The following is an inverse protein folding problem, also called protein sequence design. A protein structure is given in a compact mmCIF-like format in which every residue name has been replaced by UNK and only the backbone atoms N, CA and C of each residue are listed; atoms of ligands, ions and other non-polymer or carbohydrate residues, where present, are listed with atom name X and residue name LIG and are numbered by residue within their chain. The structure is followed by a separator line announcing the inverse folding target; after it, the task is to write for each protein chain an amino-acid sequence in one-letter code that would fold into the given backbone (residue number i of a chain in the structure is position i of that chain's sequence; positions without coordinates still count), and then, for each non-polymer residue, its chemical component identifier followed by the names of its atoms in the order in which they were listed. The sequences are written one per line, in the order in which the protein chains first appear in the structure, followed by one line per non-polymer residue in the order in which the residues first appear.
data_IF_245648088085
#
_entry.id   IF_245648088085
#
_cell.length_a   1.000
_cell.length_b   1.000
_cell.length_c   1.000
_cell.angle_alpha   90.00
_cell.angle_beta   90.00
_cell.angle_gamma   90.00
#
_symmetry.space_group_name_H-M   'P 1'
#
loop_
_entity.id
_entity.type
_entity.pdbx_description
1 polymer ?
#
# COMPACT_ATOMS: atom_id res chain seq x y z
N UNK A 1 15.32 -1.17 -0.28
CA UNK A 1 14.69 -0.43 -0.93
C UNK A 1 13.74 0.58 -0.25
N UNK A 2 13.68 1.70 -0.05
CA UNK A 2 12.34 2.09 0.12
C UNK A 2 11.07 2.79 -0.51
N UNK A 3 10.08 2.40 0.12
CA UNK A 3 8.83 2.72 -0.54
C UNK A 3 8.15 3.31 0.19
N UNK A 4 6.44 4.03 -0.22
CA UNK A 4 5.46 3.46 0.80
C UNK A 4 4.31 3.53 0.01
N UNK A 5 3.39 3.63 0.55
CA UNK A 5 1.90 3.25 0.47
C UNK A 5 1.29 3.66 1.01
N UNK A 6 -0.31 4.04 0.53
CA UNK A 6 -1.26 5.05 1.51
C UNK A 6 -2.46 4.18 0.98
N UNK A 7 -3.44 3.66 1.48
CA UNK A 7 -4.95 3.89 1.55
C UNK A 7 -5.31 4.71 2.20
N UNK A 8 -6.12 5.51 0.99
CA UNK A 8 -7.68 6.70 1.02
C UNK A 8 -8.78 5.98 1.27
N UNK A 9 -9.39 6.08 2.40
CA UNK A 9 -10.75 5.80 2.80
C UNK A 9 -11.33 7.34 3.16
N UNK A 10 -12.73 7.14 2.52
CA UNK A 10 -13.78 8.47 2.43
C UNK A 10 -14.71 7.88 1.88
N UNK A 11 -16.04 8.60 3.05
CA UNK A 11 -17.54 7.98 2.44
C UNK A 11 -17.67 6.35 2.41
N UNK A 12 -16.97 5.45 3.00
CA UNK A 12 -17.43 3.95 3.09
C UNK A 12 -16.49 3.38 1.87
N UNK A 13 -15.30 4.07 1.23
CA UNK A 13 -14.77 3.47 0.07
C UNK A 13 -13.59 3.81 -0.08
N UNK A 14 -12.58 3.04 -0.48
CA UNK A 14 -11.29 2.91 -0.59
C UNK A 14 -10.52 3.13 -1.75
N UNK A 15 -9.82 4.09 -2.13
CA UNK A 15 -9.40 4.30 -3.34
C UNK A 15 -8.45 2.81 -3.41
N UNK A 16 -8.60 2.44 -4.83
CA UNK A 16 -7.00 1.67 -5.26
C UNK A 16 -7.03 1.51 -6.32
N UNK A 17 -5.87 1.02 -6.99
CA UNK A 17 -4.91 0.91 -8.27
C UNK A 17 -5.33 -0.30 -8.46
N UNK A 18 -5.76 -0.81 -10.15
CA UNK A 18 -5.82 -1.83 -10.35
C UNK A 18 -4.44 -1.83 -11.94
N UNK A 19 -3.79 -2.72 -11.42
CA UNK A 19 -2.38 -2.65 -12.35
C UNK A 19 -2.71 -3.15 -13.64
N UNK A 20 -3.39 -2.72 -14.87
CA UNK A 20 -3.22 -3.03 -16.08
C UNK A 20 -2.75 -2.66 -16.90
N UNK A 21 -1.96 -1.67 -16.76
CA UNK A 21 -1.71 -0.51 -18.27
C UNK A 21 -0.32 -1.02 -18.36
N UNK A 22 0.46 -1.50 -17.29
CA UNK A 22 2.23 -1.65 -17.50
C UNK A 22 2.24 -3.37 -17.80
N UNK A 23 2.87 -3.56 -19.00
CA UNK A 23 3.36 -4.77 -19.31
C UNK A 23 4.63 -5.62 -18.25
N UNK A 24 4.51 -6.44 -17.81
CA UNK A 24 5.85 -7.16 -17.20
C UNK A 24 5.75 -6.38 -15.66
N UNK A 25 4.54 -6.31 -15.47
CA UNK A 25 4.69 -5.78 -14.02
C UNK A 25 4.71 -6.48 -13.06
N UNK A 26 5.39 -6.67 -12.05
CA UNK A 26 5.44 -7.51 -10.90
C UNK A 26 3.64 -7.59 -10.23
N UNK A 27 3.43 -6.47 -10.43
CA UNK A 27 1.59 -6.33 -9.69
C UNK A 27 0.64 -6.36 -10.74
N UNK A 28 1.29 -6.84 -12.21
CA UNK A 28 0.06 -7.01 -13.28
C UNK A 28 -0.99 -7.84 -12.68
N UNK A 29 -1.94 -7.03 -13.15
CA UNK A 29 -3.84 -7.84 -12.44
C UNK A 29 -3.93 -7.60 -11.06
N UNK A 30 -2.70 -7.13 -10.07
CA UNK A 30 -3.12 -6.85 -8.63
C UNK A 30 -3.92 -5.61 -8.26
N UNK A 31 -4.77 -5.69 -7.24
CA UNK A 31 -4.91 -4.13 -6.82
C UNK A 31 -4.47 -3.98 -5.96
N UNK A 32 -3.72 -2.76 -5.41
CA UNK A 32 -3.05 -2.37 -4.61
C UNK A 32 -3.51 -0.71 -4.29
N UNK A 33 -2.80 -0.22 -3.09
CA UNK A 33 -3.23 1.20 -2.40
C UNK A 33 -1.84 2.25 -3.86
N UNK A 34 -1.79 3.33 -2.90
CA UNK A 34 -1.44 4.08 -3.72
C UNK A 34 -0.11 4.38 -2.95
N UNK A 35 1.29 4.53 -3.93
CA UNK A 35 3.09 4.49 -3.22
C UNK A 35 3.99 4.49 -4.27
N UNK A 36 4.90 4.35 -3.80
CA UNK A 36 6.26 4.71 -4.68
C UNK A 36 7.50 4.65 -4.18
N UNK A 37 8.73 4.82 -4.79
CA UNK A 37 9.59 5.13 -4.48
C UNK A 37 10.23 6.36 -3.36
N UNK A 38 10.97 6.41 -2.26
CA UNK A 38 11.58 7.95 -1.79
C UNK A 38 12.35 8.27 -3.06
N UNK A 39 12.88 9.46 -2.95
CA UNK A 39 13.41 9.90 -3.73
C UNK A 39 15.02 10.37 -2.64
N UNK A 40 15.85 10.74 -3.20
CA UNK A 40 17.27 11.39 -2.38
C UNK A 40 16.69 12.69 -1.56
N UNK A 41 16.55 12.35 -0.23
CA UNK A 41 16.54 13.50 0.60
C UNK A 41 15.38 14.09 1.33
N UNK A 42 14.34 13.07 0.76
CA UNK A 42 12.91 12.98 1.13
C UNK A 42 12.29 11.88 2.28
N UNK A 43 12.21 12.32 2.90
CA UNK A 43 11.16 11.64 4.11
C UNK A 43 10.13 10.53 3.53
N UNK A 44 9.42 9.54 4.22
CA UNK A 44 8.62 8.89 3.71
C UNK A 44 7.44 9.84 3.73
N UNK A 45 6.85 10.46 4.55
CA UNK A 45 5.64 11.39 4.43
C UNK A 45 5.63 12.41 3.34
N UNK A 46 7.23 13.18 2.67
CA UNK A 46 7.12 13.50 1.33
C UNK A 46 6.70 12.90 0.66
N UNK A 47 7.27 11.31 0.46
CA UNK A 47 7.22 11.01 -0.36
C UNK A 47 5.78 10.32 -0.84
N UNK A 48 5.34 9.96 0.28
CA UNK A 48 3.83 9.47 0.24
C UNK A 48 2.94 10.52 -0.49
N UNK A 49 2.99 11.81 -0.10
CA UNK A 49 2.39 12.55 -0.51
C UNK A 49 2.67 13.07 -1.62
N UNK A 50 3.97 13.22 -2.22
CA UNK A 50 4.16 13.56 -4.12
C UNK A 50 3.78 12.36 -4.58
N UNK A 51 4.10 10.97 -4.52
CA UNK A 51 3.46 10.21 -5.42
C UNK A 51 1.89 9.45 -5.37
N UNK A 52 1.41 10.03 -4.64
CA UNK A 52 -0.03 9.89 -3.93
C UNK A 52 -0.79 11.33 -5.27
N UNK A 53 -0.18 12.31 -5.09
CA UNK A 53 -0.48 13.18 -5.76
C UNK A 53 -0.33 12.73 -7.12
N UNK A 54 1.02 12.59 -7.57
CA UNK A 54 1.22 12.86 -9.16
C UNK A 54 0.72 11.37 -9.72
N UNK A 55 0.16 10.06 -8.85
CA UNK A 55 -0.79 9.33 -9.54
C UNK A 55 -1.90 9.73 -9.54
N UNK A 56 -2.29 10.29 -8.67
CA UNK A 56 -3.93 10.31 -8.40
C UNK A 56 -4.68 11.59 -8.70
N UNK A 57 -3.39 12.76 -8.47
CA UNK A 57 -4.43 14.27 -8.48
C UNK A 57 -5.19 14.43 -7.31
N UNK A 58 -4.95 13.48 -6.34
CA UNK A 58 -5.16 14.15 -5.39
C UNK A 58 -3.95 13.97 -3.73
N UNK A 59 -4.55 14.74 -3.42
CA UNK A 59 -3.91 14.72 -2.30
C UNK A 59 -4.19 14.81 -0.40
N UNK A 60 -3.81 13.41 -0.13
CA UNK A 60 -4.15 13.33 0.96
C UNK A 60 -4.21 14.19 2.14
N UNK A 61 -5.39 14.33 2.82
CA UNK A 61 -5.75 14.89 4.35
C UNK A 61 -6.18 13.86 5.09
N UNK A 62 -6.14 13.84 6.62
CA UNK A 62 -6.22 13.45 7.87
C UNK A 62 -5.43 12.12 7.30
N UNK A 63 -3.67 12.21 7.07
CA UNK A 63 -3.33 11.45 7.04
C UNK A 63 -2.00 10.48 7.97
N UNK A 64 -1.92 9.34 8.40
CA UNK A 64 -1.27 8.55 9.65
C UNK A 64 -0.36 7.87 9.32
N UNK A 65 1.19 7.66 9.53
CA UNK A 65 1.76 7.11 9.43
C UNK A 65 1.54 5.64 10.44
N UNK A 66 1.42 4.62 9.69
CA UNK A 66 1.02 3.30 10.45
C UNK A 66 1.70 2.17 10.67
N UNK A 67 2.52 1.77 9.74
CA UNK A 67 3.26 0.91 10.28
C UNK A 67 4.64 0.95 8.82
N UNK A 68 5.58 -0.08 8.98
CA UNK A 68 6.95 -0.15 8.61
C UNK A 68 6.68 -1.72 8.23
N UNK A 69 6.30 -1.59 7.00
CA UNK A 69 6.47 -3.23 6.59
C UNK A 69 8.11 -3.81 5.73
N UNK A 70 8.27 -4.97 6.12
CA UNK A 70 10.04 -5.03 5.40
C UNK A 70 9.20 -6.20 4.41
N UNK A 71 9.63 -6.33 3.21
CA UNK A 71 8.87 -7.27 2.52
C UNK A 71 11.06 -7.75 2.30
N UNK A 72 10.69 -9.28 2.04
CA UNK A 72 11.47 -10.26 1.88
C UNK A 72 11.27 -11.10 1.05
N UNK A 73 12.00 -11.24 -0.34
CA UNK A 73 12.40 -11.78 -1.74
C UNK A 73 13.05 -12.38 -1.82
N UNK A 74 13.35 -13.63 -2.62
CA UNK A 74 14.23 -13.63 -3.58
C UNK A 74 15.50 -12.70 -4.42
N UNK A 75 14.36 -11.50 -4.79
CA UNK A 75 15.30 -10.37 -5.48
C UNK A 75 15.65 -9.00 -4.14
N UNK A 76 15.37 -9.66 -2.94
CA UNK A 76 16.31 -8.34 -2.26
C UNK A 76 15.09 -8.08 -1.40
N UNK A 77 15.51 -6.98 -0.48
CA UNK A 77 14.26 -6.45 0.51
C UNK A 77 14.06 -5.44 0.50
N UNK A 78 12.82 -4.88 0.92
CA UNK A 78 12.15 -3.45 0.66
C UNK A 78 11.79 -3.09 2.28
N UNK A 79 11.99 -2.01 2.26
CA UNK A 79 11.45 -1.38 3.60
C UNK A 79 10.14 -0.32 2.79
N UNK A 80 8.71 -0.94 3.38
CA UNK A 80 7.36 -0.08 2.82
C UNK A 80 6.99 0.87 3.77
N UNK A 81 6.87 2.33 4.11
CA UNK A 81 6.27 2.96 4.46
C UNK A 81 4.76 2.90 4.54
N UNK A 82 3.91 2.37 5.18
CA UNK A 82 2.40 2.40 5.28
C UNK A 82 1.64 3.36 6.14
N UNK A 83 0.74 4.04 4.95
CA UNK A 83 -0.14 5.17 5.50
C UNK A 83 -1.45 4.49 5.54
N UNK A 84 -2.27 5.66 6.59
CA UNK A 84 -4.13 5.44 5.79
C UNK A 84 -4.01 7.55 5.74
N UNK A 85 -5.41 7.41 5.05
CA UNK A 85 -5.55 8.77 5.09
C UNK A 85 -7.27 8.87 4.78
N UNK A 86 -7.56 9.71 5.09
CA UNK A 86 -8.98 9.50 5.52
C UNK A 86 -10.06 11.11 4.94
N UNK A 87 -9.14 11.94 4.29
CA UNK A 87 -9.61 13.04 2.97
C UNK A 87 -8.84 13.59 2.22
N UNK A 88 -9.28 14.28 1.29
CA UNK A 88 -8.36 14.62 0.47
C UNK A 88 -8.94 15.87 -0.44
N UNK A 89 -7.69 16.35 -0.82
CA UNK A 89 -8.22 17.79 -1.68
C UNK A 89 -7.54 17.24 -3.34
N UNK A 90 -8.13 18.02 -4.15
CA UNK A 90 -8.15 17.85 -5.89
C UNK A 90 -8.80 17.41 -6.27
N UNK A 91 -8.42 16.99 -7.45
CA UNK A 91 -9.23 16.32 -8.35
C UNK A 91 -8.60 14.96 -8.98
N UNK A 92 -9.78 13.82 -9.09
CA UNK A 92 -9.14 12.86 -9.64
C UNK A 92 -8.75 12.85 -10.92
N UNK A 93 -7.27 12.15 -11.10
CA UNK A 93 -7.22 12.23 -12.33
C UNK A 93 -6.73 10.36 -13.00
N UNK A 94 -6.98 10.11 -14.81
CA UNK A 94 -6.22 8.91 -14.79
C UNK A 94 -4.73 8.78 -14.31
N UNK A 95 -4.43 7.30 -13.81
CA UNK A 95 -3.44 7.10 -13.97
C UNK A 95 -2.53 5.88 -14.79
N UNK A 96 -1.29 6.35 -15.13
CA UNK A 96 -0.49 5.71 -16.07
C UNK A 96 -0.42 4.38 -16.17
N UNK A 97 0.12 4.03 -14.70
CA UNK A 97 -0.45 2.61 -14.29
C UNK A 97 -0.94 1.46 -14.36
N UNK A 98 -2.29 2.21 -14.81
CA UNK A 98 -3.64 1.62 -13.92
C UNK A 98 -5.00 2.16 -13.96
N UNK A 99 -5.84 1.00 -13.68
CA UNK A 99 -7.13 1.98 -13.42
C UNK A 99 -7.38 2.15 -11.77
N UNK A 100 -8.20 3.70 -11.46
CA UNK A 100 -8.27 4.15 -10.45
C UNK A 100 -9.58 3.80 -9.77
N UNK A 101 -10.12 3.28 -8.93
CA UNK A 101 -11.45 3.03 -8.36
C UNK A 101 -11.41 2.93 -7.29
N UNK A 102 -12.58 3.80 -6.40
CA UNK A 102 -13.06 3.69 -4.97
C UNK A 102 -14.03 2.26 -5.54
N UNK A 103 -13.56 1.52 -3.82
CA UNK A 103 -13.70 0.15 -4.15
C UNK A 103 -14.60 0.84 -2.80
N UNK A 104 -15.81 -0.37 -2.12
CA UNK A 104 -16.24 -0.34 -1.11
C UNK A 104 -15.26 -0.82 -0.15
N UNK A 105 -15.13 -0.48 1.29
CA UNK A 105 -14.41 -1.04 2.03
C UNK A 105 -14.52 -2.29 2.49
N UNK A 106 -15.76 -2.81 2.63
CA UNK A 106 -15.65 -4.35 2.43
C UNK A 106 -15.56 -5.49 1.35
N UNK A 107 -15.15 -4.92 0.52
CA UNK A 107 -14.85 -5.44 -0.79
C UNK A 107 -12.94 -5.63 -1.33
N UNK A 108 -12.67 -4.59 -0.39
CA UNK A 108 -11.31 -4.18 -0.59
C UNK A 108 -10.70 -5.54 -0.54
N UNK A 109 -10.27 -6.22 0.63
CA UNK A 109 -9.85 -7.85 1.15
C UNK A 109 -10.21 -8.66 -0.46
N UNK A 110 -11.34 -8.55 -0.79
CA UNK A 110 -11.83 -9.54 -1.75
C UNK A 110 -11.22 -9.21 -3.14
N UNK A 111 -10.77 -8.54 -3.68
CA UNK A 111 -10.05 -8.42 -4.64
C UNK A 111 -8.64 -9.36 -5.12
N UNK A 112 -8.18 -9.66 -6.11
CA UNK A 112 -6.88 -10.00 -6.67
C UNK A 112 -5.84 -9.03 -5.55
N UNK A 113 -5.42 -9.12 -4.48
CA UNK A 113 -4.51 -8.89 -3.73
C UNK A 113 -3.21 -9.86 -3.74
N UNK A 114 -2.20 -8.80 -2.91
CA UNK A 114 -1.08 -9.87 -2.60
C UNK A 114 -1.66 -10.54 -1.17
N UNK A 115 -1.41 -11.29 -1.34
CA UNK A 115 -1.33 -12.53 0.22
C UNK A 115 -0.79 -11.56 1.38
N UNK A 116 0.47 -10.64 1.39
CA UNK A 116 0.81 -9.80 2.34
C UNK A 116 0.04 -8.74 2.12
N UNK A 117 -0.40 -7.95 1.84
CA UNK A 117 -1.26 -7.32 1.75
C UNK A 117 -2.76 -7.14 2.39
N UNK A 118 -3.27 -8.43 2.30
CA UNK A 118 -4.38 -9.08 3.06
C UNK A 118 -4.16 -8.83 4.78
N UNK A 119 -2.94 -8.89 5.04
CA UNK A 119 -2.66 -9.10 6.22
C UNK A 119 -1.93 -8.03 7.38
N UNK A 120 -1.50 -6.72 6.15
CA UNK A 120 -1.69 -5.25 6.84
C UNK A 120 -2.82 -4.44 6.20
N UNK A 121 -3.69 -5.12 5.39
CA UNK A 121 -5.24 -4.27 5.55
C UNK A 121 -6.35 -4.56 6.86
N UNK A 122 -5.49 -6.00 7.15
CA UNK A 122 -6.43 -6.51 8.48
C UNK A 122 -5.99 -5.57 9.43
N UNK A 123 -4.67 -5.75 9.44
CA UNK A 123 -3.48 -4.83 11.20
C UNK A 123 -4.37 -3.62 10.83
N UNK A 124 -4.44 -2.49 9.99
CA UNK A 124 -4.70 -1.72 10.05
C UNK A 124 -6.24 -1.08 10.12
N UNK A 125 -6.90 -2.06 10.07
CA UNK A 125 -8.62 -2.21 10.53
C UNK A 125 -8.71 -2.55 11.64
N UNK A 126 -8.28 -3.65 12.56
CA UNK A 126 -8.23 -4.20 14.06
C UNK A 126 -6.74 -3.24 14.72
N UNK A 127 -6.11 -2.45 14.37
CA UNK A 127 -4.69 -1.92 15.32
C UNK A 127 -5.01 -0.50 14.71
N UNK A 128 -4.89 0.66 16.07
CA UNK A 128 -4.64 1.89 16.00
C UNK A 128 -3.18 2.42 16.17
N UNK A 129 -2.45 1.37 17.01
CA UNK A 129 -0.88 1.56 17.09
C UNK A 129 -0.01 1.51 15.94
N UNK A 130 1.21 1.81 15.93
CA UNK A 130 2.10 1.81 14.91
C UNK A 130 2.44 0.27 14.94
N UNK A 131 3.11 -0.64 14.11
CA UNK A 131 3.44 -2.09 13.83
C UNK A 131 4.32 -1.99 13.05
N UNK A 132 5.14 -3.04 13.10
CA UNK A 132 6.00 -3.55 12.11
C UNK A 132 5.93 -4.86 11.42
N UNK A 133 5.44 -5.01 10.78
CA UNK A 133 5.41 -6.18 9.74
C UNK A 133 6.62 -6.88 9.09
N UNK A 134 6.94 -7.47 8.71
CA UNK A 134 7.83 -8.10 8.15
C UNK A 134 7.28 -9.80 7.05
N UNK A 135 7.33 -9.66 6.08
CA UNK A 135 6.48 -10.84 4.94
C UNK A 135 7.86 -11.31 4.63
N UNK A 136 7.54 -12.29 3.97
CA UNK A 136 8.71 -12.93 3.50
C UNK A 136 7.76 -13.64 2.69
N UNK A 137 7.98 -13.74 1.30
CA UNK A 137 7.50 -14.18 -0.35
C UNK A 137 8.48 -15.50 -0.74
N UNK A 138 7.97 -16.50 -0.70
CA UNK A 138 8.92 -17.00 -1.74
C UNK A 138 7.73 -17.70 -3.03
N UNK A 139 8.28 -16.80 -4.24
CA UNK A 139 7.59 -16.46 -5.54
C UNK A 139 6.01 -15.13 -4.87
N UNK A 140 5.07 -15.99 -5.32
CA UNK A 140 4.13 -15.21 -5.05
C UNK A 140 3.41 -15.64 -3.39
N UNK A 141 3.93 -16.69 -3.08
CA UNK A 141 3.36 -17.65 -1.94
C UNK A 141 3.84 -16.87 -0.72
N UNK A 142 3.74 -16.25 0.18
CA UNK A 142 3.72 -15.75 1.53
C UNK A 142 3.57 -16.87 2.30
N UNK A 143 5.30 -16.53 2.72
CA UNK A 143 5.62 -17.86 3.28
C UNK A 143 5.99 -17.91 4.76
N UNK A 144 6.31 -16.48 5.03
CA UNK A 144 6.37 -16.38 6.66
C UNK A 144 5.94 -15.09 7.07
N UNK A 145 5.76 -14.93 8.37
CA UNK A 145 5.77 -13.23 8.78
C UNK A 145 6.05 -13.03 9.89
N UNK A 146 6.85 -11.96 10.55
CA UNK A 146 6.79 -11.71 11.72
C UNK A 146 5.92 -10.23 12.14
N UNK A 147 5.52 -10.00 13.24
CA UNK A 147 4.53 -8.68 13.65
C UNK A 147 5.48 -8.04 15.26
N UNK A 148 5.94 -6.97 14.76
CA UNK A 148 6.74 -6.53 15.82
C UNK A 148 8.00 -7.48 16.52
N UNK A 149 8.59 -8.24 15.76
CA UNK A 149 9.52 -8.77 16.12
C UNK A 149 9.02 -10.34 16.30
N UNK A 150 7.36 -10.31 16.60
CA UNK A 150 7.71 -11.80 17.04
C UNK A 150 6.97 -12.79 15.65
N UNK A 151 6.56 -14.10 15.90
CA UNK A 151 6.28 -14.48 14.83
C UNK A 151 4.73 -14.52 14.71
N UNK A 152 4.32 -14.51 13.08
CA UNK A 152 2.95 -14.58 13.02
C UNK A 152 2.44 -15.28 12.08
N UNK A 153 1.25 -15.87 12.24
CA UNK A 153 0.40 -17.18 11.39
C UNK A 153 0.14 -16.59 10.24
N UNK A 154 0.26 -16.73 9.21
CA UNK A 154 -0.04 -16.64 7.78
C UNK A 154 -0.85 -17.90 7.24
#
# INVERSE_FOLDING_TARGET
MQTTLCYLSTGGRTLMLHRVKKKNDVNHDKWIGIGGKLEHGESPEECMLREFTEETGLTPTGWRYRGLVTFVSQDGCEYMHLFTATGFEGTLRECDEGTLEWVPDGQVERLPIWAGDRVFLRLLRERETFFSLKLVYDGERLAAAKLDGQDFPV
#
